data_IF_086221281747
#
_entry.id   IF_086221281747
#
_cell.length_a   1.000
_cell.length_b   1.000
_cell.length_c   1.000
_cell.angle_alpha   90.00
_cell.angle_beta   90.00
_cell.angle_gamma   90.00
#
_symmetry.space_group_name_H-M   'P 1'
#
loop_
_entity.id
_entity.type
_entity.pdbx_description
1 polymer ?
#
# COMPACT_ATOMS: atom_id res chain seq x y z
N UNK A 1 -16.15 -29.12 4.06
CA UNK A 1 -16.02 -28.68 3.13
C UNK A 1 -16.45 -27.28 2.88
N UNK A 2 -15.80 -26.21 2.74
CA UNK A 2 -16.26 -24.69 3.06
C UNK A 2 -17.75 -24.57 1.97
N UNK A 3 -18.26 -24.23 2.93
CA UNK A 3 -19.72 -23.68 2.21
C UNK A 3 -19.57 -22.35 1.64
N UNK A 4 -19.42 -22.30 0.68
CA UNK A 4 -19.74 -20.84 -0.07
C UNK A 4 -21.00 -20.26 -0.87
N UNK A 5 -21.91 -19.46 -0.04
CA UNK A 5 -23.18 -19.65 -0.04
C UNK A 5 -23.76 -19.11 -1.49
N UNK A 6 -22.59 -17.81 -2.21
CA UNK A 6 -22.87 -17.76 -3.46
C UNK A 6 -22.73 -18.78 -5.08
N UNK A 7 -22.05 -19.56 -4.26
CA UNK A 7 -22.49 -20.97 -5.26
C UNK A 7 -23.32 -21.58 -5.79
N UNK A 8 -25.06 -21.47 -5.16
CA UNK A 8 -26.08 -21.64 -5.16
C UNK A 8 -26.94 -20.57 -6.17
N UNK A 9 -25.94 -19.10 -5.85
CA UNK A 9 -26.72 -18.26 -6.95
C UNK A 9 -25.98 -18.07 -8.12
N UNK A 10 -26.40 -17.92 -9.50
CA UNK A 10 -25.93 -18.24 -10.71
C UNK A 10 -25.43 -16.50 -11.18
N UNK A 11 -26.15 -15.60 -10.68
CA UNK A 11 -26.13 -13.52 -10.92
C UNK A 11 -25.08 -13.66 -9.97
N UNK A 12 -25.30 -14.04 -8.60
CA UNK A 12 -23.70 -13.28 -7.98
C UNK A 12 -22.25 -13.98 -8.42
N UNK A 13 -22.80 -15.52 -8.62
CA UNK A 13 -21.65 -15.99 -9.84
C UNK A 13 -20.51 -15.20 -11.11
N UNK A 14 -21.83 -15.15 -11.61
CA UNK A 14 -21.38 -13.89 -13.13
C UNK A 14 -20.73 -12.73 -12.53
N UNK A 15 -21.48 -11.74 -11.36
CA UNK A 15 -21.32 -10.78 -10.58
C UNK A 15 -19.58 -11.14 -10.15
N UNK A 16 -19.10 -11.80 -9.85
CA UNK A 16 -18.25 -12.09 -8.74
C UNK A 16 -17.08 -12.19 -10.22
N UNK A 17 -17.41 -13.20 -11.33
CA UNK A 17 -16.49 -13.14 -12.19
C UNK A 17 -16.02 -11.93 -12.63
N UNK A 18 -17.10 -10.80 -13.22
CA UNK A 18 -16.89 -9.53 -13.77
C UNK A 18 -16.21 -8.78 -12.65
N UNK A 19 -16.11 -8.91 -11.47
CA UNK A 19 -15.42 -8.00 -10.48
C UNK A 19 -13.88 -8.48 -10.71
N UNK A 20 -13.43 -9.74 -10.58
CA UNK A 20 -12.69 -10.08 -10.71
C UNK A 20 -11.70 -9.82 -12.09
N UNK A 21 -12.21 -9.78 -13.06
CA UNK A 21 -11.82 -9.06 -14.40
C UNK A 21 -11.75 -7.49 -14.23
N UNK A 22 -12.55 -6.72 -13.79
CA UNK A 22 -12.17 -5.53 -13.20
C UNK A 22 -10.98 -5.21 -12.58
N UNK A 23 -10.67 -5.99 -11.45
CA UNK A 23 -9.43 -5.71 -10.43
C UNK A 23 -8.60 -5.91 -11.10
N UNK A 24 -8.84 -7.01 -12.37
CA UNK A 24 -7.55 -7.31 -12.91
C UNK A 24 -6.56 -8.96 -12.32
N UNK A 25 -7.54 -9.02 -11.23
CA UNK A 25 -7.07 -10.86 -10.41
C UNK A 25 -7.18 -11.73 -11.33
N UNK A 26 -7.46 -11.99 -12.88
CA UNK A 26 -7.57 -12.60 -13.79
C UNK A 26 -6.01 -12.51 -15.27
N UNK A 27 -5.62 -11.34 -15.21
CA UNK A 27 -4.85 -11.28 -16.33
C UNK A 27 -3.48 -11.75 -16.17
N UNK A 28 -3.01 -12.28 -14.61
CA UNK A 28 -1.90 -13.01 -14.52
C UNK A 28 -2.07 -14.47 -14.56
N UNK A 29 -1.47 -15.32 -14.91
CA UNK A 29 -1.66 -16.91 -14.84
C UNK A 29 -1.03 -17.22 -13.12
N UNK A 30 -0.68 -16.20 -12.53
CA UNK A 30 -0.46 -16.56 -10.79
C UNK A 30 -1.31 -16.82 -10.29
N UNK A 31 -1.43 -17.76 -9.44
CA UNK A 31 -2.53 -18.43 -8.47
C UNK A 31 -2.37 -17.91 -6.89
N UNK A 32 -1.18 -17.40 -6.44
CA UNK A 32 -1.28 -16.73 -5.37
C UNK A 32 -1.37 -15.42 -5.65
N UNK A 33 -2.34 -15.01 -4.49
CA UNK A 33 -3.33 -13.64 -4.48
C UNK A 33 -3.27 -13.23 -2.64
N UNK A 34 -2.70 -12.23 -2.55
CA UNK A 34 -2.49 -11.17 -1.17
C UNK A 34 -3.89 -9.91 -1.61
N UNK A 35 -4.52 -10.08 -0.78
CA UNK A 35 -5.59 -9.11 -0.50
C UNK A 35 -4.89 -8.49 0.98
N UNK A 36 -4.33 -6.87 0.51
CA UNK A 36 -3.84 -6.23 1.76
C UNK A 36 -5.67 -5.77 2.22
N UNK A 37 -6.35 -5.65 2.77
CA UNK A 37 -8.05 -5.83 3.09
C UNK A 37 -7.56 -4.42 4.43
N UNK A 38 -7.83 -3.53 4.80
CA UNK A 38 -7.54 -3.07 5.81
C UNK A 38 -8.34 -2.03 6.25
N UNK A 39 -8.43 -1.38 7.24
CA UNK A 39 -9.64 -0.63 7.46
C UNK A 39 -8.31 0.91 7.19
N UNK A 40 -8.94 2.28 6.50
CA UNK A 40 -8.03 3.15 6.36
C UNK A 40 -6.58 3.94 7.32
N UNK A 41 -5.36 4.08 7.54
CA UNK A 41 -4.64 5.25 8.09
C UNK A 41 -4.34 4.08 9.41
N UNK A 42 -4.07 2.86 8.75
CA UNK A 42 -3.26 1.37 10.00
C UNK A 42 -1.76 1.29 9.50
N UNK A 43 -1.52 2.23 8.28
CA UNK A 43 0.14 1.74 7.75
C UNK A 43 -0.02 0.56 6.51
N UNK A 44 -1.19 0.63 5.74
CA UNK A 44 -1.14 -0.58 4.53
C UNK A 44 -0.76 -0.05 3.72
N UNK A 45 -0.34 1.10 3.32
CA UNK A 45 0.13 1.55 1.98
C UNK A 45 1.84 1.18 2.05
N UNK A 46 2.65 1.18 3.59
CA UNK A 46 3.59 0.51 3.43
C UNK A 46 3.60 -1.27 2.97
N UNK A 47 3.35 -1.73 3.45
CA UNK A 47 2.77 -3.65 3.02
C UNK A 47 2.97 -3.20 2.30
N UNK A 48 1.89 -2.66 1.23
CA UNK A 48 1.54 -2.62 -0.74
C UNK A 48 2.57 -2.34 -0.92
N UNK A 49 3.29 -1.07 -0.89
CA UNK A 49 4.34 -0.84 -1.57
C UNK A 49 5.27 -1.56 -1.42
N UNK A 50 5.37 -2.32 -0.09
CA UNK A 50 6.52 -3.40 0.17
C UNK A 50 6.24 -4.58 -0.55
N UNK A 51 5.25 -5.37 -0.69
CA UNK A 51 4.95 -6.22 -1.86
C UNK A 51 4.85 -6.30 -3.17
N UNK A 52 4.23 -4.49 -3.50
CA UNK A 52 4.62 -4.72 -5.16
C UNK A 52 6.08 -4.65 -5.24
N UNK A 53 6.99 -3.71 -4.92
CA UNK A 53 7.99 -4.00 -5.28
C UNK A 53 9.03 -5.41 -5.29
N UNK A 54 8.89 -6.35 -4.01
CA UNK A 54 9.68 -7.33 -3.69
C UNK A 54 8.98 -8.89 -3.82
N UNK A 55 7.58 -8.86 -4.24
CA UNK A 55 6.50 -9.45 -4.28
C UNK A 55 5.95 -9.68 -6.01
N UNK A 56 5.61 -8.89 -6.67
CA UNK A 56 4.84 -8.98 -7.58
C UNK A 56 5.03 -10.09 -8.62
N UNK A 57 6.30 -10.56 -8.59
CA UNK A 57 6.85 -11.66 -9.21
C UNK A 57 5.79 -12.94 -9.04
N UNK A 58 5.42 -13.08 -7.66
CA UNK A 58 4.87 -14.02 -6.93
C UNK A 58 3.58 -14.39 -6.68
N UNK A 59 3.21 -12.89 -6.64
CA UNK A 59 1.73 -12.50 -5.92
C UNK A 59 1.06 -11.54 -6.78
N UNK A 60 0.13 -11.54 -6.91
CA UNK A 60 -1.27 -10.77 -7.39
C UNK A 60 -1.54 -10.13 -6.43
N UNK A 61 -1.37 -8.79 -6.40
CA UNK A 61 -1.59 -7.89 -5.03
C UNK A 61 -3.06 -7.14 -5.16
N UNK A 62 -3.67 -7.19 -4.38
CA UNK A 62 -4.89 -6.31 -4.43
C UNK A 62 -5.39 -5.66 -2.50
N UNK A 63 -5.51 -3.81 -2.51
CA UNK A 63 -5.14 -3.35 -1.75
C UNK A 63 -6.90 -2.77 -1.80
N UNK A 64 -7.76 -2.59 -0.68
CA UNK A 64 -9.00 -2.55 -0.48
C UNK A 64 -9.33 -2.14 0.87
N UNK A 65 -10.02 -1.00 1.38
CA UNK A 65 -10.44 -0.62 2.49
C UNK A 65 -11.90 -1.15 3.06
N UNK A 66 -12.60 -1.26 1.72
CA UNK A 66 -14.29 -1.39 2.28
C UNK A 66 -15.00 -1.67 0.85
N UNK A 67 -16.31 -2.30 0.72
CA UNK A 67 -17.15 -1.80 -0.21
C UNK A 67 -17.13 -0.93 -1.24
N UNK A 68 -17.16 0.61 -0.50
CA UNK A 68 -17.06 1.58 -0.82
C UNK A 68 -16.05 1.72 -1.78
N UNK A 69 -14.70 1.35 -1.70
CA UNK A 69 -13.67 1.67 -2.58
C UNK A 69 -13.88 0.32 -3.83
N UNK A 70 -14.32 -1.07 -3.10
CA UNK A 70 -14.66 -1.98 -4.54
C UNK A 70 -15.79 -1.37 -5.24
N UNK A 71 -16.26 -0.76 -4.90
CA UNK A 71 -17.54 -0.17 -6.09
C UNK A 71 -16.99 0.89 -6.98
N UNK A 72 -16.17 2.21 -6.02
CA UNK A 72 -15.47 2.76 -7.07
C UNK A 72 -14.18 2.29 -7.89
N UNK A 73 -13.51 1.33 -7.91
CA UNK A 73 -12.71 0.53 -8.31
C UNK A 73 -13.35 -0.84 -9.72
N UNK A 74 -14.54 -1.30 -9.17
CA UNK A 74 -15.30 -2.00 -10.10
C UNK A 74 -16.21 -1.37 -10.56
N UNK A 75 -17.05 -0.08 -10.38
CA UNK A 75 -18.53 0.29 -10.88
C UNK A 75 -19.13 -0.94 -10.87
N UNK A 76 -19.46 -1.35 -10.30
CA UNK A 76 -20.22 -2.42 -9.42
C UNK A 76 -20.80 -3.04 -8.22
N UNK A 77 -21.92 -2.84 -7.73
CA UNK A 77 -22.91 -3.18 -6.59
C UNK A 77 -22.99 -4.39 -6.40
N UNK A 78 -23.82 -5.37 -4.97
CA UNK A 78 -23.94 -6.55 -4.45
C UNK A 78 -23.30 -7.45 -4.24
N UNK A 79 -21.81 -7.27 -3.79
CA UNK A 79 -20.92 -7.75 -3.64
C UNK A 79 -20.13 -7.47 -3.03
N UNK A 80 -19.78 -7.93 -1.91
CA UNK A 80 -18.83 -7.64 -0.57
C UNK A 80 -17.07 -7.87 -0.80
N UNK A 81 -16.09 -7.43 0.02
CA UNK A 81 -14.88 -7.72 -0.19
C UNK A 81 -14.40 -9.10 0.25
N UNK A 82 -14.93 -9.62 1.51
CA UNK A 82 -14.94 -10.76 2.23
C UNK A 82 -15.25 -12.04 0.78
N UNK A 83 -16.82 -11.60 0.23
CA UNK A 83 -17.39 -12.47 -1.09
C UNK A 83 -16.34 -12.84 -1.98
N UNK A 84 -15.28 -11.86 -2.48
CA UNK A 84 -14.37 -11.77 -3.60
C UNK A 84 -13.14 -12.71 -2.88
N UNK A 85 -12.79 -12.66 -2.17
CA UNK A 85 -11.84 -13.40 -1.00
C UNK A 85 -12.12 -14.73 -1.06
N UNK A 86 -13.44 -15.36 -0.84
CA UNK A 86 -14.03 -16.16 -0.48
C UNK A 86 -13.83 -17.14 -2.45
N UNK A 87 -14.20 -16.36 -2.81
CA UNK A 87 -14.89 -16.70 -4.43
C UNK A 87 -12.92 -17.33 -5.55
N UNK A 88 -12.33 -16.02 -4.89
CA UNK A 88 -10.71 -16.59 -5.46
C UNK A 88 -10.54 -17.66 -4.89
N UNK A 89 -10.70 -18.39 -3.20
CA UNK A 89 -10.45 -19.67 -3.18
C UNK A 89 -10.84 -20.43 -3.78
N UNK A 90 -11.97 -20.48 -3.37
CA UNK A 90 -12.89 -21.24 -4.26
C UNK A 90 -12.59 -21.98 -6.17
N UNK A 91 -11.74 -20.40 -6.71
CA UNK A 91 -11.32 -21.18 -7.97
C UNK A 91 -10.39 -21.66 -8.17
N UNK A 92 -10.07 -22.07 -6.63
CA UNK A 92 -8.46 -23.27 -6.45
C UNK A 92 -7.61 -21.87 -6.46
N UNK A 93 -7.30 -20.94 -6.04
CA UNK A 93 -6.26 -19.89 -5.76
C UNK A 93 -5.50 -20.12 -4.27
N UNK A 94 -4.74 -19.99 -4.00
CA UNK A 94 -3.42 -19.30 -2.59
C UNK A 94 -3.93 -18.00 -2.43
N UNK A 95 -4.55 -17.84 -1.15
CA UNK A 95 -5.38 -16.32 -1.30
C UNK A 95 -5.15 -16.51 0.38
N UNK A 96 -3.77 -15.34 0.58
CA UNK A 96 -4.13 -14.82 1.57
C UNK A 96 -4.72 -13.18 2.07
N UNK A 97 -5.03 -12.95 3.32
CA UNK A 97 -5.69 -11.24 3.49
C UNK A 97 -4.33 -10.66 5.05
N UNK A 98 -3.82 -9.77 4.51
CA UNK A 98 -3.23 -8.77 5.45
C UNK A 98 -4.18 -8.23 5.96
N UNK A 99 -4.63 -7.90 7.10
CA UNK A 99 -5.09 -6.90 8.28
C UNK A 99 -3.59 -6.19 8.78
N UNK A 100 -3.92 -4.44 9.26
CA UNK A 100 -2.91 -3.78 10.33
C UNK A 100 -4.17 -3.36 11.33
N UNK A 101 -3.71 -3.57 12.22
CA UNK A 101 -3.79 -2.93 13.26
C UNK A 101 -3.16 -1.51 13.72
N UNK A 102 -3.87 -0.52 14.13
CA UNK A 102 -2.84 0.83 14.90
C UNK A 102 -3.38 0.68 15.82
N UNK A 103 -2.73 1.49 17.05
CA UNK A 103 -3.21 2.03 17.93
C UNK A 103 -4.54 3.24 17.93
N UNK A 104 -5.22 2.94 19.07
CA UNK A 104 -6.45 4.13 18.51
C UNK A 104 -6.25 5.43 18.62
N UNK A 105 -5.74 6.36 19.60
CA UNK A 105 -5.56 7.48 19.71
C UNK A 105 -4.48 8.19 18.11
N UNK A 106 -3.40 7.47 18.00
CA UNK A 106 -2.72 7.43 16.61
C UNK A 106 -3.14 7.37 15.51
N UNK A 107 -3.94 6.36 15.41
CA UNK A 107 -5.33 5.89 14.16
C UNK A 107 -5.92 6.89 14.15
N UNK A 108 -6.81 7.63 15.45
CA UNK A 108 -8.02 8.67 15.21
C UNK A 108 -6.89 10.34 14.57
N UNK A 109 -5.87 10.18 14.81
CA UNK A 109 -5.05 11.64 14.52
C UNK A 109 -5.43 11.49 13.00
N UNK A 110 -4.60 10.11 12.53
CA UNK A 110 -3.87 9.77 11.06
C UNK A 110 -4.84 9.95 10.32
N UNK A 111 -6.25 9.72 10.75
CA UNK A 111 -7.58 9.86 10.41
C UNK A 111 -8.26 11.27 9.75
N UNK A 112 -8.18 11.91 11.19
CA UNK A 112 -8.30 13.27 10.92
C UNK A 112 -7.37 13.97 10.06
N UNK A 113 -6.17 13.80 10.06
CA UNK A 113 -4.83 14.35 9.18
C UNK A 113 -4.99 14.10 7.74
N UNK A 114 -5.92 13.22 7.22
CA UNK A 114 -6.14 12.40 6.01
C UNK A 114 -6.64 14.26 5.40
N UNK A 115 -7.59 14.26 5.47
CA UNK A 115 -8.46 15.61 4.92
C UNK A 115 -8.83 16.78 5.64
N UNK A 116 -7.74 17.00 6.41
CA UNK A 116 -7.95 18.44 7.55
C UNK A 116 -7.89 19.27 6.37
N UNK A 117 -6.94 19.40 5.18
CA UNK A 117 -7.20 20.71 4.55
C UNK A 117 -8.78 20.71 4.08
N UNK A 118 -9.33 19.91 2.94
CA UNK A 118 -10.71 19.81 2.43
C UNK A 118 -11.84 19.75 3.09
N UNK A 119 -11.82 18.60 4.29
CA UNK A 119 -12.49 18.21 4.77
C UNK A 119 -13.33 19.28 6.48
N UNK A 120 -11.79 19.09 6.93
CA UNK A 120 -12.25 19.49 8.21
C UNK A 120 -12.35 21.33 8.20
N UNK A 121 -11.55 21.63 7.15
CA UNK A 121 -11.41 23.54 7.15
C UNK A 121 -11.65 24.03 5.69
N UNK A 122 -12.34 23.36 5.18
CA UNK A 122 -12.38 23.69 3.71
C UNK A 122 -11.71 24.66 3.32
N UNK A 123 -9.96 24.02 2.95
CA UNK A 123 -9.38 24.80 2.24
C UNK A 123 -8.38 23.91 1.87
N UNK A 124 -7.07 24.19 1.27
CA UNK A 124 -5.73 24.06 0.95
C UNK A 124 -5.45 23.18 2.08
N UNK A 125 -4.22 22.16 1.98
CA UNK A 125 -3.64 21.42 3.29
C UNK A 125 -2.06 22.61 3.34
N UNK A 126 -1.89 23.29 3.03
CA UNK A 126 -0.85 23.95 2.99
C UNK A 126 -1.67 25.63 3.22
N UNK A 127 -2.62 26.06 3.02
CA UNK A 127 -3.20 27.47 4.13
C UNK A 127 -3.35 26.51 5.34
N UNK A 128 -3.88 25.45 5.52
CA UNK A 128 -4.74 24.66 6.78
C UNK A 128 -2.82 24.56 7.80
N UNK A 129 -1.75 24.84 7.07
CA UNK A 129 -0.33 24.28 7.59
C UNK A 129 0.12 25.81 8.83
N UNK A 130 -0.51 26.71 8.04
CA UNK A 130 -0.19 28.34 8.75
C UNK A 130 -1.31 28.55 10.03
N UNK A 131 -1.93 27.55 10.55
CA UNK A 131 -3.28 27.77 11.85
C UNK A 131 -2.49 27.29 13.06
N UNK A 132 -3.44 28.33 13.55
CA UNK A 132 -3.25 28.00 14.75
C UNK A 132 -3.88 26.62 15.79
N UNK A 133 -2.50 25.68 15.91
CA UNK A 133 -2.79 24.78 16.86
C UNK A 133 -3.71 24.00 17.41
N UNK A 134 -3.82 24.76 18.18
CA UNK A 134 -5.50 25.11 19.68
C UNK A 134 -6.35 24.97 18.83
N UNK A 135 -6.68 25.40 17.72
CA UNK A 135 -7.96 25.81 16.81
C UNK A 135 -7.98 24.04 15.78
N UNK A 136 -6.71 23.71 15.36
CA UNK A 136 -6.84 22.08 14.91
C UNK A 136 -7.09 21.42 16.21
N UNK A 137 -6.26 20.92 17.40
CA UNK A 137 -6.46 20.00 18.67
C UNK A 137 -8.20 20.51 19.41
N UNK A 138 -8.35 21.70 19.25
CA UNK A 138 -10.08 21.85 19.63
C UNK A 138 -11.16 21.36 18.78
N UNK A 139 -10.76 21.36 17.37
CA UNK A 139 -11.87 20.58 16.34
C UNK A 139 -11.61 19.21 16.77
N UNK A 140 -10.57 18.68 16.67
CA UNK A 140 -10.21 17.25 16.87
C UNK A 140 -10.78 16.54 17.88
N UNK A 141 -10.69 17.29 19.03
CA UNK A 141 -11.61 16.89 20.21
C UNK A 141 -12.95 16.75 19.69
N UNK A 142 -13.37 17.78 19.36
CA UNK A 142 -14.79 17.90 19.09
C UNK A 142 -15.38 16.78 18.64
N UNK A 143 -14.84 16.31 17.91
CA UNK A 143 -15.04 14.88 17.08
C UNK A 143 -13.97 13.70 17.31
N UNK A 144 -13.90 13.66 18.16
CA UNK A 144 -12.34 12.28 18.63
C UNK A 144 -13.60 11.09 19.06
N UNK A 145 -14.70 11.24 19.81
CA UNK A 145 -15.30 9.81 19.80
C UNK A 145 -15.81 9.14 18.79
N UNK A 146 -16.40 9.92 17.73
CA UNK A 146 -17.11 9.86 16.34
C UNK A 146 -15.64 9.12 15.13
N UNK A 147 -14.68 9.59 15.39
CA UNK A 147 -13.58 8.97 14.61
C UNK A 147 -13.26 7.36 14.68
N UNK A 148 -13.59 6.86 13.73
CA UNK A 148 -13.82 5.09 13.70
C UNK A 148 -12.39 4.57 14.36
N UNK A 149 -12.56 3.68 15.42
CA UNK A 149 -11.87 2.40 15.41
C UNK A 149 -11.63 0.88 15.43
N UNK A 150 -12.60 0.67 14.10
CA UNK A 150 -12.83 -0.61 13.83
C UNK A 150 -12.01 -1.40 13.22
N UNK A 151 -11.85 -2.85 13.56
CA UNK A 151 -10.67 -3.74 13.39
C UNK A 151 -11.60 -4.50 11.91
N UNK A 152 -10.77 -4.75 10.83
CA UNK A 152 -11.68 -5.63 9.97
C UNK A 152 -11.65 -7.38 10.36
N UNK A 153 -10.32 -7.66 11.12
CA UNK A 153 -10.45 -8.52 11.54
C UNK A 153 -11.25 -9.41 12.30
N UNK A 154 -11.63 -8.23 13.39
CA UNK A 154 -12.54 -8.52 14.88
C UNK A 154 -13.82 -8.48 14.12
N UNK A 155 -14.00 -7.08 13.36
CA UNK A 155 -15.80 -6.89 12.89
C UNK A 155 -15.97 -7.08 11.69
N UNK A 156 -15.43 -7.67 10.76
CA UNK A 156 -15.58 -7.91 9.15
C UNK A 156 -15.68 -9.12 8.63
N UNK A 157 -14.59 -10.05 8.81
CA UNK A 157 -13.68 -11.49 8.01
C UNK A 157 -14.85 -12.50 8.59
N UNK A 158 -15.53 -12.05 9.47
CA UNK A 158 -16.34 -13.21 10.25
C UNK A 158 -15.67 -14.79 10.31
N UNK A 159 -14.37 -14.85 10.58
CA UNK A 159 -13.46 -15.33 11.35
C UNK A 159 -13.38 -15.85 12.54
N UNK A 160 -13.18 -17.43 13.36
CA UNK A 160 -12.79 -17.04 14.31
C UNK A 160 -11.92 -16.93 15.01
N UNK A 161 -11.73 -15.74 15.85
CA UNK A 161 -11.09 -14.98 16.85
C UNK A 161 -10.40 -16.09 17.69
N UNK A 162 -8.88 -15.77 17.41
CA UNK A 162 -7.78 -16.50 18.78
C UNK A 162 -8.02 -15.68 20.12
N UNK A 163 -7.96 -16.55 21.15
CA UNK A 163 -7.71 -16.19 22.35
C UNK A 163 -6.98 -15.31 22.56
N UNK A 164 -5.96 -14.95 22.45
CA UNK A 164 -4.82 -13.86 22.28
C UNK A 164 -4.25 -13.61 21.26
N UNK A 165 -3.86 -12.81 21.23
CA UNK A 165 -2.68 -12.60 20.24
C UNK A 165 -1.15 -12.76 20.43
N UNK A 166 -0.94 -12.63 19.46
CA UNK A 166 1.00 -13.73 19.52
C UNK A 166 1.83 -12.56 19.92
N UNK A 167 2.49 -11.94 21.04
CA UNK A 167 2.97 -11.29 21.49
C UNK A 167 4.70 -11.62 21.32
N UNK A 168 4.83 -12.92 20.87
CA UNK A 168 6.16 -13.15 20.50
C UNK A 168 6.49 -13.65 19.60
N UNK A 169 5.55 -13.72 18.56
CA UNK A 169 5.81 -13.53 16.98
C UNK A 169 5.74 -12.31 16.59
N UNK A 170 5.04 -11.50 17.33
CA UNK A 170 4.03 -10.07 16.40
C UNK A 170 3.13 -10.39 15.76
N UNK A 171 2.64 -11.26 14.91
CA UNK A 171 1.61 -11.32 14.00
C UNK A 171 0.60 -12.07 14.52
N UNK A 172 -0.56 -12.63 13.80
CA UNK A 172 -1.27 -13.58 13.89
C UNK A 172 -1.52 -14.36 12.18
N UNK A 173 -0.92 -15.03 12.06
CA UNK A 173 -1.23 -16.37 10.58
C UNK A 173 -2.44 -17.46 11.21
N UNK A 174 -3.59 -16.98 10.84
CA UNK A 174 -4.34 -18.18 10.74
C UNK A 174 -5.29 -18.61 9.43
N UNK A 175 -5.02 -20.20 9.30
CA UNK A 175 -5.96 -20.68 7.85
C UNK A 175 -7.37 -21.18 8.77
N UNK A 176 -8.22 -20.17 7.80
CA UNK A 176 -9.56 -20.31 7.60
C UNK A 176 -10.31 -20.43 6.55
N UNK A 177 -10.92 -21.61 6.57
CA UNK A 177 -11.74 -21.79 4.86
C UNK A 177 -10.77 -22.43 3.50
N UNK A 178 -9.55 -22.36 4.27
CA UNK A 178 -8.42 -22.66 3.07
C UNK A 178 -7.52 -21.26 2.73
N UNK A 179 -8.30 -20.22 3.12
CA UNK A 179 -7.52 -19.08 2.84
C UNK A 179 -6.18 -18.66 4.77
N UNK A 180 -5.37 -17.84 4.46
CA UNK A 180 -4.40 -17.77 5.20
C UNK A 180 -4.47 -15.87 6.07
N UNK A 181 -5.09 -15.87 6.86
CA UNK A 181 -5.27 -14.02 7.38
C UNK A 181 -3.60 -14.14 8.14
N UNK A 182 -3.76 -13.00 7.93
CA UNK A 182 -2.44 -12.61 8.52
C UNK A 182 -2.86 -11.15 9.29
N UNK A 183 -2.26 -11.18 10.88
CA UNK A 183 -3.03 -10.50 11.31
C UNK A 183 -1.22 -9.54 11.67
N UNK A 184 -1.29 -8.27 11.54
CA UNK A 184 -0.34 -7.35 11.90
C UNK A 184 0.07 -6.34 12.45
N UNK A 185 0.58 -5.53 13.83
CA UNK A 185 0.63 -4.21 14.15
C UNK A 185 1.50 -3.08 13.91
N UNK A 186 1.30 -2.36 13.64
CA UNK A 186 1.64 -0.55 13.29
C UNK A 186 2.68 -0.46 14.26
N UNK A 187 2.46 -0.61 15.41
CA UNK A 187 3.73 -0.62 16.49
C UNK A 187 5.18 -1.47 16.11
N UNK A 188 5.03 -2.80 15.26
CA UNK A 188 5.81 -3.48 15.11
C UNK A 188 6.21 -3.36 13.60
N UNK A 189 5.99 -2.52 13.06
CA UNK A 189 6.66 -2.37 11.73
C UNK A 189 7.91 -2.52 11.30
N UNK A 190 8.73 -2.34 12.35
CA UNK A 190 10.13 -2.15 12.33
C UNK A 190 10.55 -4.23 11.77
N UNK A 191 9.51 -5.18 12.54
CA UNK A 191 9.89 -6.67 12.33
C UNK A 191 9.07 -6.91 11.33
N UNK A 192 8.15 -6.03 10.43
CA UNK A 192 7.40 -6.58 9.66
C UNK A 192 8.21 -7.11 7.89
N UNK A 193 9.40 -6.80 7.70
CA UNK A 193 10.49 -7.35 7.28
C UNK A 193 10.36 -9.15 7.23
N UNK A 194 10.88 -9.19 8.52
CA UNK A 194 11.34 -10.42 8.98
C UNK A 194 10.26 -10.91 9.25
N UNK A 195 8.69 -11.02 9.32
CA UNK A 195 7.50 -11.85 9.68
C UNK A 195 6.98 -12.10 8.07
N UNK A 196 7.14 -10.96 6.82
CA UNK A 196 6.47 -11.26 5.70
C UNK A 196 7.42 -12.08 4.77
N UNK A 197 8.69 -11.97 4.99
CA UNK A 197 9.88 -12.51 4.21
C UNK A 197 9.33 -14.40 4.70
N UNK A 198 9.40 -14.61 6.21
CA UNK A 198 8.99 -15.84 6.76
C UNK A 198 7.74 -16.70 6.06
N UNK A 199 7.16 -16.08 6.18
CA UNK A 199 5.46 -16.22 6.01
C UNK A 199 5.68 -16.34 4.07
N UNK A 200 5.76 -15.84 3.55
CA UNK A 200 6.11 -16.43 1.87
C UNK A 200 7.65 -16.59 1.41
N UNK A 201 8.22 -17.11 2.24
CA UNK A 201 9.83 -17.28 1.94
C UNK A 201 10.61 -17.04 0.57
N UNK A 202 10.10 -15.39 0.71
CA UNK A 202 10.36 -15.06 -0.15
C UNK A 202 11.49 -13.28 0.58
N UNK A 203 12.39 -12.88 0.45
CA UNK A 203 12.96 -11.64 1.22
C UNK A 203 12.22 -10.32 0.67
N UNK A 204 11.23 -9.83 1.73
CA UNK A 204 10.78 -8.88 1.64
C UNK A 204 11.09 -7.60 2.26
N UNK A 205 11.29 -6.55 2.37
CA UNK A 205 11.91 -5.25 2.77
C UNK A 205 10.63 -4.07 2.78
N UNK A 206 10.50 -3.56 4.04
CA UNK A 206 9.31 -3.42 4.14
C UNK A 206 10.04 -1.35 3.79
N UNK A 207 9.12 -0.93 3.32
CA UNK A 207 8.97 0.83 3.10
C UNK A 207 8.28 1.45 3.33
N UNK A 208 8.64 2.13 4.08
CA UNK A 208 8.33 3.08 5.20
C UNK A 208 7.32 4.64 4.44
N UNK A 209 6.44 4.10 3.09
CA UNK A 209 5.66 5.21 2.68
C UNK A 209 4.17 5.55 3.31
N UNK A 210 3.91 5.42 4.50
CA UNK A 210 2.76 5.86 5.55
C UNK A 210 3.17 7.39 5.96
N UNK A 211 4.16 8.10 6.33
CA UNK A 211 4.74 8.95 6.85
C UNK A 211 4.57 10.11 6.86
N UNK A 212 3.06 10.75 7.50
CA UNK A 212 2.91 12.17 7.42
C UNK A 212 3.85 13.12 7.10
N UNK A 213 5.03 12.74 7.56
CA UNK A 213 6.29 14.14 7.36
C UNK A 213 6.27 14.38 5.65
N UNK A 214 5.98 13.06 4.77
CA UNK A 214 6.19 13.84 3.68
C UNK A 214 5.03 14.49 3.15
N UNK A 215 4.11 14.70 3.65
CA UNK A 215 3.07 15.38 3.35
C UNK A 215 3.20 16.97 3.30
N UNK A 216 2.44 18.01 2.77
CA UNK A 216 2.43 19.82 2.70
C UNK A 216 2.21 19.53 4.19
N UNK A 217 1.11 18.88 4.64
CA UNK A 217 0.83 19.31 6.32
C UNK A 217 1.62 19.19 7.19
N UNK A 218 3.06 18.67 7.17
CA UNK A 218 3.92 18.23 7.88
C UNK A 218 4.04 19.07 9.57
N UNK A 219 4.43 20.25 9.18
CA UNK A 219 4.63 20.89 10.06
C UNK A 219 3.31 21.65 11.26
N UNK A 220 2.36 21.34 10.29
CA UNK A 220 1.15 21.28 11.80
C UNK A 220 0.77 19.95 12.14
N UNK A 221 1.05 18.98 11.31
CA UNK A 221 1.24 17.58 12.16
C UNK A 221 2.00 17.44 13.22
N UNK A 222 3.59 18.06 13.13
CA UNK A 222 4.29 17.95 14.06
C UNK A 222 3.68 18.98 14.85
N UNK A 223 3.49 19.63 14.79
CA UNK A 223 3.11 20.65 16.48
C UNK A 223 1.83 20.29 16.88
N UNK A 224 1.16 19.77 16.26
CA UNK A 224 0.03 18.82 16.82
C UNK A 224 0.18 17.96 17.72
N UNK A 225 1.20 16.87 17.10
CA UNK A 225 1.70 15.73 18.18
C UNK A 225 2.38 16.21 19.17
N UNK A 226 3.55 17.54 18.94
CA UNK A 226 4.12 17.81 20.24
C UNK A 226 3.25 18.81 21.36
N UNK A 227 2.15 18.89 20.93
CA UNK A 227 1.16 20.20 21.61
C UNK A 227 -0.25 19.20 22.08
N UNK A 228 -0.54 18.56 21.72
CA UNK A 228 -1.56 17.74 21.86
C UNK A 228 -1.59 17.07 23.20
N UNK A 229 -2.85 17.02 24.05
CA UNK A 229 -2.62 16.18 24.96
C UNK A 229 -4.11 15.69 24.81
N UNK A 230 -4.48 14.90 25.96
CA UNK A 230 -5.48 13.50 26.06
C UNK A 230 -6.43 13.84 26.65
N UNK A 231 -7.31 14.52 26.35
CA UNK A 231 -8.47 14.30 27.50
C UNK A 231 -9.13 13.38 28.56
N UNK A 232 -9.33 13.45 29.46
CA UNK A 232 -9.20 13.00 30.55
C UNK A 232 -10.58 11.69 30.25
N UNK A 233 -11.70 12.16 29.79
CA UNK A 233 -12.63 11.16 29.24
C UNK A 233 -12.44 10.18 28.49
N UNK A 234 -11.08 11.03 26.87
CA UNK A 234 -11.29 9.66 26.24
C UNK A 234 -10.39 8.80 26.73
N UNK A 235 -9.25 9.21 27.69
CA UNK A 235 -8.10 8.21 28.29
C UNK A 235 -9.17 6.99 28.58
N UNK A 236 -10.05 7.33 29.74
CA UNK A 236 -11.31 6.71 30.25
C UNK A 236 -11.69 5.44 29.42
N UNK A 237 -11.85 5.88 28.15
CA UNK A 237 -12.14 4.97 27.04
C UNK A 237 -10.93 4.43 26.40
N UNK A 238 -10.20 4.40 26.43
CA UNK A 238 -9.18 3.68 26.15
C UNK A 238 -8.77 2.36 26.94
N UNK A 239 -9.09 2.59 28.13
CA UNK A 239 -8.95 1.29 29.06
C UNK A 239 -10.00 0.53 28.75
N UNK A 240 -11.55 1.28 28.02
CA UNK A 240 -12.38 0.18 28.21
C UNK A 240 -12.26 -0.69 26.70
N UNK A 241 -11.25 -0.21 25.84
CA UNK A 241 -11.09 -0.42 24.02
C UNK A 241 -11.00 -1.71 24.19
N UNK A 242 -11.70 -2.30 23.61
CA UNK A 242 -11.76 -4.22 23.12
C UNK A 242 -10.28 -4.40 22.08
N UNK A 243 -9.87 -3.30 21.24
CA UNK A 243 -9.11 -3.70 20.01
C UNK A 243 -7.87 -3.34 20.87
N UNK A 244 -7.28 -2.25 22.04
CA UNK A 244 -6.40 -2.55 22.25
C UNK A 244 -6.39 -3.56 23.53
N UNK A 245 -7.28 -3.34 24.40
CA UNK A 245 -7.05 -5.02 25.15
C UNK A 245 -6.78 -5.90 24.76
N UNK A 246 -6.74 -6.36 23.47
CA UNK A 246 -7.05 -7.65 22.78
C UNK A 246 -5.17 -7.96 21.98
N UNK A 247 -5.00 -6.41 21.28
CA UNK A 247 -3.67 -6.49 20.29
C UNK A 247 -2.60 -5.98 20.99
N UNK A 248 -2.80 -5.74 22.60
CA UNK A 248 -1.49 -5.29 23.21
C UNK A 248 -1.32 -6.47 24.68
N UNK A 249 -0.55 -6.32 24.91
CA UNK A 249 0.02 -7.43 26.29
C UNK A 249 -0.22 -6.48 27.22
N UNK A 250 -0.49 -6.74 28.81
CA UNK A 250 -0.58 -6.26 29.61
C UNK A 250 -0.14 -5.31 29.97
N UNK A 251 1.86 -5.15 29.88
CA UNK A 251 2.43 -4.82 30.01
C UNK A 251 2.58 -3.71 28.83
N UNK A 252 1.86 -3.64 27.64
CA UNK A 252 2.01 -2.62 26.51
C UNK A 252 1.15 -1.92 26.60
N UNK A 253 0.33 -2.41 27.19
CA UNK A 253 -1.17 -1.65 27.45
C UNK A 253 -0.67 -0.17 29.00
N UNK A 254 -0.31 -1.16 30.40
CA UNK A 254 -0.09 -0.17 31.05
C UNK A 254 1.20 0.85 30.35
N UNK A 255 2.39 0.37 29.66
CA UNK A 255 3.12 1.87 28.67
C UNK A 255 2.25 2.62 27.93
N UNK A 256 1.29 2.22 27.15
CA UNK A 256 0.36 2.89 26.23
C UNK A 256 -0.53 3.84 27.33
N UNK A 257 -1.04 3.67 28.27
CA UNK A 257 -1.67 4.49 29.36
C UNK A 257 -0.88 5.28 29.81
N UNK A 258 0.10 4.99 30.62
CA UNK A 258 1.14 5.85 30.80
C UNK A 258 1.59 6.76 30.13
N UNK A 259 1.79 6.54 29.19
CA UNK A 259 2.91 7.57 27.31
C UNK A 259 1.38 8.91 27.90
N UNK A 260 0.45 8.28 28.05
CA UNK A 260 -1.33 9.20 27.26
C UNK A 260 -1.71 10.00 28.77
N UNK A 261 -1.31 9.12 30.01
CA UNK A 261 -2.12 9.96 31.14
C UNK A 261 -0.93 11.17 31.30
N UNK A 262 0.64 10.96 31.14
CA UNK A 262 1.55 11.92 31.32
C UNK A 262 1.30 13.16 30.51
N UNK A 263 0.83 12.88 29.50
CA UNK A 263 -0.10 14.08 28.69
C UNK A 263 -1.23 14.43 28.58
N UNK A 264 -2.32 14.03 29.60
CA UNK A 264 -3.27 14.21 30.00
C UNK A 264 -3.50 15.88 30.13
N UNK A 265 -4.73 16.16 30.23
CA UNK A 265 -5.99 17.37 30.05
C UNK A 265 -7.15 17.51 30.62
N UNK A 266 -7.61 18.41 30.93
CA UNK A 266 -9.22 18.17 31.46
C UNK A 266 -10.14 17.32 30.57
N UNK A 267 -11.45 17.29 31.13
CA UNK A 267 -12.70 16.26 30.24
C UNK A 267 -12.95 17.69 29.29
N UNK A 268 -13.15 17.10 28.48
CA UNK A 268 -13.50 17.95 26.97
C UNK A 268 -14.66 16.76 26.59
N UNK A 269 -15.63 18.33 26.42
CA UNK A 269 -17.20 18.06 25.44
C UNK A 269 -17.24 17.87 24.12
N UNK A 270 -17.18 17.11 23.74
CA UNK A 270 -17.34 16.59 22.05
C UNK A 270 -18.13 16.76 21.33
N UNK A 271 -18.95 16.51 20.42
CA UNK A 271 -20.19 16.62 20.33
C UNK A 271 -20.65 15.19 20.30
N UNK A 272 -22.66 16.05 20.27
CA UNK A 272 -23.11 14.87 20.36
C UNK A 272 -23.30 14.07 19.42
N UNK A 273 -23.98 12.74 18.87
CA UNK A 273 -24.39 12.05 17.40
C UNK A 273 -24.89 13.15 16.32
N UNK A 274 -26.37 14.40 17.28
CA UNK A 274 -26.84 14.90 16.10
C UNK A 274 -25.89 16.16 15.65
N UNK A 275 -24.84 16.53 16.50
CA UNK A 275 -23.60 17.72 16.66
C UNK A 275 -23.02 17.18 15.38
N UNK A 276 -22.47 16.01 15.47
CA UNK A 276 -21.71 15.39 14.73
C UNK A 276 -22.42 15.28 13.23
N UNK A 277 -23.59 14.24 12.98
CA UNK A 277 -24.56 14.48 11.85
C UNK A 277 -23.75 16.14 11.09
N UNK A 278 -24.32 17.20 11.84
CA UNK A 278 -24.49 18.70 11.43
C UNK A 278 -23.29 18.79 10.78
N UNK A 279 -22.14 18.48 11.80
CA UNK A 279 -20.82 18.94 11.27
C UNK A 279 -20.44 18.07 10.07
N UNK A 280 -20.55 16.97 9.74
CA UNK A 280 -20.57 16.32 8.75
C UNK A 280 -21.84 16.77 7.29
N UNK A 281 -22.75 16.60 7.45
CA UNK A 281 -23.70 17.66 6.40
C UNK A 281 -22.33 19.19 5.66
N UNK A 282 -22.54 19.82 6.90
CA UNK A 282 -21.79 21.11 6.67
C UNK A 282 -20.86 20.95 6.20
N UNK A 283 -19.68 20.48 6.75
CA UNK A 283 -18.52 19.15 5.84
C UNK A 283 -18.54 19.34 4.94
N UNK A 284 -19.57 18.35 4.02
CA UNK A 284 -19.68 17.82 2.77
C UNK A 284 -20.30 18.77 2.01
N UNK A 285 -21.31 19.53 2.08
CA UNK A 285 -21.89 20.42 1.21
C UNK A 285 -20.96 21.80 1.21
N UNK A 286 -19.74 22.17 1.90
CA UNK A 286 -18.67 23.13 1.69
C UNK A 286 -17.52 22.50 0.86
N UNK A 287 -17.66 21.37 1.08
CA UNK A 287 -16.41 20.39 0.30
C UNK A 287 -16.38 21.17 -1.01
N UNK A 288 -16.13 22.16 -1.55
CA UNK A 288 -15.47 22.50 -2.85
C UNK A 288 -14.24 21.73 -3.66
N UNK A 289 -13.51 20.98 -2.53
CA UNK A 289 -12.75 20.64 -3.11
C UNK A 289 -12.21 19.48 -3.61
N UNK A 290 -12.42 18.44 -4.36
CA UNK A 290 -12.66 17.22 -4.75
C UNK A 290 -11.14 16.78 -4.83
N UNK A 291 -10.65 16.34 -3.62
CA UNK A 291 -9.32 15.68 -3.47
C UNK A 291 -8.61 14.15 -3.86
N UNK A 292 -9.20 13.77 -4.93
CA UNK A 292 -8.74 12.71 -5.46
C UNK A 292 -6.80 12.64 -5.09
N UNK A 293 -6.71 11.79 -4.13
CA UNK A 293 -5.03 11.71 -3.75
C UNK A 293 -4.82 10.79 -5.26
N UNK A 294 -4.61 10.83 -6.56
CA UNK A 294 -4.71 9.50 -7.68
C UNK A 294 -2.80 8.84 -7.38
N UNK A 295 -1.89 9.69 -6.75
CA UNK A 295 -0.54 8.84 -6.58
C UNK A 295 -0.42 8.71 -5.21
N UNK A 296 -0.75 7.94 -4.49
CA UNK A 296 0.04 7.64 -3.31
C UNK A 296 0.52 6.52 -2.52
N UNK A 297 0.86 5.58 -3.96
CA UNK A 297 1.54 4.78 -3.07
C UNK A 297 3.10 5.26 -4.16
N UNK A 298 3.85 4.41 -3.65
CA UNK A 298 5.55 4.34 -4.60
C UNK A 298 5.20 3.67 -5.45
N UNK A 299 4.34 2.68 -6.15
CA UNK A 299 4.20 1.62 -6.83
C UNK A 299 2.55 1.69 -7.34
N UNK A 300 2.55 2.21 -8.80
CA UNK A 300 1.22 2.18 -9.48
C UNK A 300 0.56 0.42 -9.45
N UNK A 301 1.39 -0.21 -9.08
CA UNK A 301 1.02 -1.85 -9.52
C UNK A 301 1.15 -2.15 -10.63
N UNK A 302 1.47 -1.58 -12.22
CA UNK A 302 1.50 -1.90 -13.18
C UNK A 302 2.42 -3.01 -13.62
N UNK A 303 1.87 -4.69 -14.05
CA UNK A 303 3.21 -5.67 -13.84
C UNK A 303 3.60 -5.82 -15.46
N UNK A 304 3.64 -4.85 -16.27
CA UNK A 304 4.40 -4.89 -17.54
C UNK A 304 6.20 -4.77 -17.63
N UNK A 305 6.68 -5.69 -18.33
CA UNK A 305 8.40 -5.68 -18.55
C UNK A 305 8.90 -4.79 -17.85
N UNK A 306 8.67 -3.16 -17.78
CA UNK A 306 9.30 -2.10 -17.59
C UNK A 306 9.08 -1.54 -16.55
N UNK A 307 8.00 -1.62 -15.74
CA UNK A 307 7.39 -1.51 -14.47
C UNK A 307 8.43 -2.67 -13.35
N UNK A 308 8.83 -4.13 -14.02
CA UNK A 308 9.30 -5.21 -13.04
C UNK A 308 10.76 -4.81 -13.11
N UNK A 309 11.53 -4.25 -14.47
CA UNK A 309 12.70 -4.08 -14.35
C UNK A 309 12.86 -2.68 -13.32
N UNK A 310 11.90 -1.57 -13.68
CA UNK A 310 12.31 -0.45 -12.16
C UNK A 310 12.37 -0.94 -11.12
N UNK A 311 11.25 -1.65 -10.80
CA UNK A 311 11.02 -2.11 -9.29
C UNK A 311 12.12 -3.35 -8.94
N UNK A 312 13.08 -4.25 -9.77
CA UNK A 312 14.43 -4.57 -9.49
C UNK A 312 15.43 -3.38 -9.07
N UNK A 313 15.29 -2.42 -10.19
CA UNK A 313 16.42 -1.33 -9.59
C UNK A 313 16.05 -0.74 -8.06
N UNK A 314 15.11 -0.93 -8.26
CA UNK A 314 14.34 0.02 -6.86
C UNK A 314 14.96 -0.58 -5.76
N UNK A 315 14.53 -2.46 -5.65
CA UNK A 315 14.27 -3.07 -4.68
C UNK A 315 15.58 -3.24 -4.34
N UNK A 316 16.71 -3.32 -5.24
CA UNK A 316 18.23 -2.95 -5.23
C UNK A 316 18.59 -2.16 -4.15
N UNK A 317 18.06 -1.24 -4.69
CA UNK A 317 18.64 0.08 -3.77
C UNK A 317 18.15 0.13 -2.54
N UNK A 318 17.15 0.17 -2.10
CA UNK A 318 16.59 -0.42 -0.49
C UNK A 318 17.08 -1.64 0.11
N UNK A 319 17.35 -2.80 -0.56
CA UNK A 319 18.25 -3.50 -0.01
C UNK A 319 19.58 -3.24 0.28
N UNK A 320 20.01 -2.32 -0.37
CA UNK A 320 21.69 -1.84 -0.09
C UNK A 320 21.55 -0.07 0.94
N UNK A 321 20.23 -0.14 1.54
CA UNK A 321 19.83 1.23 2.80
C UNK A 321 20.46 2.72 1.99
N UNK A 322 19.87 2.39 0.75
CA UNK A 322 19.79 3.77 -0.07
C UNK A 322 18.30 4.59 -0.08
N UNK A 323 18.61 5.77 0.38
CA UNK A 323 17.36 6.52 0.53
C UNK A 323 16.73 6.43 -0.75
N UNK A 324 15.32 6.22 -0.91
CA UNK A 324 14.70 6.35 -2.22
C UNK A 324 13.64 7.06 -2.36
N UNK A 325 13.55 8.41 -3.26
CA UNK A 325 12.48 9.25 -3.58
C UNK A 325 11.95 9.17 -5.21
N UNK A 326 12.31 8.08 -5.95
CA UNK A 326 12.11 7.15 -7.12
C UNK A 326 10.99 6.48 -6.70
N UNK A 327 9.83 7.22 -7.38
CA UNK A 327 8.71 6.45 -7.60
C UNK A 327 8.52 4.82 -9.22
N UNK A 328 8.00 3.75 -9.15
CA UNK A 328 7.72 3.12 -9.96
C UNK A 328 6.28 3.63 -10.44
N UNK A 329 6.18 4.18 -11.56
CA UNK A 329 5.14 5.06 -12.24
C UNK A 329 5.53 4.41 -13.84
N UNK A 330 4.27 3.83 -13.99
CA UNK A 330 4.27 3.06 -15.59
C UNK A 330 4.76 3.74 -17.12
N UNK A 331 4.08 5.21 -17.46
CA UNK A 331 4.91 6.57 -17.99
C UNK A 331 6.72 6.73 -17.96
N UNK A 332 6.68 6.60 -17.23
CA UNK A 332 8.11 6.98 -16.83
C UNK A 332 9.01 5.36 -17.19
N UNK A 333 8.64 4.59 -16.36
CA UNK A 333 9.35 2.81 -16.39
C UNK A 333 9.28 2.91 -17.83
N UNK A 334 8.57 2.48 -19.03
CA UNK A 334 8.57 2.73 -20.29
C UNK A 334 9.28 3.79 -21.16
N UNK A 335 9.18 4.44 -20.65
CA UNK A 335 10.14 5.49 -21.58
C UNK A 335 11.25 5.09 -21.16
N UNK A 336 11.91 4.90 -20.00
CA UNK A 336 13.32 4.91 -19.40
C UNK A 336 13.98 3.59 -20.48
N UNK A 337 12.82 2.34 -20.47
CA UNK A 337 13.26 1.28 -21.08
C UNK A 337 13.19 1.10 -22.75
N UNK A 338 12.59 2.20 -23.14
CA UNK A 338 12.85 2.63 -24.76
C UNK A 338 14.13 3.58 -24.85
N UNK A 339 14.18 4.32 -23.76
CA UNK A 339 15.69 5.21 -23.66
C UNK A 339 16.71 4.28 -24.25
N UNK A 340 16.94 3.23 -22.85
CA UNK A 340 17.42 1.90 -22.63
C UNK A 340 18.05 1.37 -24.08
N UNK A 341 16.80 1.12 -24.88
CA UNK A 341 16.67 0.24 -25.85
C UNK A 341 17.68 0.97 -27.05
N UNK A 342 17.26 2.05 -27.28
CA UNK A 342 17.93 3.37 -27.98
C UNK A 342 18.79 3.31 -28.09
N UNK A 343 19.57 3.37 -26.84
CA UNK A 343 20.90 3.97 -27.03
C UNK A 343 21.35 2.03 -26.95
N UNK A 344 21.10 1.39 -26.65
CA UNK A 344 21.89 -0.23 -27.24
C UNK A 344 21.35 -0.32 -28.55
N UNK A 345 20.87 -0.10 -29.28
CA UNK A 345 20.68 -0.07 -31.01
C UNK A 345 21.74 0.73 -31.34
N UNK A 346 21.40 2.28 -31.12
CA UNK A 346 23.11 2.92 -31.61
C UNK A 346 23.84 2.32 -30.71
N UNK A 347 24.68 1.48 -29.94
CA UNK A 347 26.03 1.03 -29.86
C UNK A 347 26.12 -0.14 -30.29
N UNK A 348 24.82 -1.20 -31.06
CA UNK A 348 25.52 -2.19 -31.72
C UNK A 348 25.46 -1.63 -33.17
N UNK A 349 25.08 -0.85 -33.19
CA UNK A 349 24.95 0.09 -34.94
C UNK A 349 26.33 0.93 -35.33
N UNK A 350 27.32 1.18 -33.97
CA UNK A 350 28.32 2.24 -33.94
C UNK A 350 29.36 0.78 -34.27
N UNK A 351 29.18 -0.11 -33.12
CA UNK A 351 29.94 -1.42 -33.35
C UNK A 351 30.01 -2.15 -34.88
N UNK A 352 28.99 -2.38 -35.05
CA UNK A 352 29.19 -2.80 -36.64
C UNK A 352 29.58 -1.74 -37.54
N UNK A 353 29.80 -0.42 -37.46
CA UNK A 353 30.03 0.14 -38.70
C UNK A 353 31.84 0.15 -38.70
N UNK A 354 32.42 0.03 -37.06
CA UNK A 354 33.63 -0.32 -36.91
C UNK A 354 33.86 -1.69 -37.66
N UNK A 355 33.40 -2.18 -37.30
CA UNK A 355 33.14 -3.95 -38.39
C UNK A 355 33.51 -3.62 -39.50
N UNK A 356 32.97 -3.08 -40.31
CA UNK A 356 32.24 -3.12 -41.65
C UNK A 356 33.60 -1.96 -41.69
N UNK A 357 34.13 -0.80 -41.14
CA UNK A 357 34.79 -0.30 -41.83
C UNK A 357 36.36 -1.15 -41.88
N UNK A 358 36.73 -2.03 -40.83
CA UNK A 358 37.65 -2.55 -40.63
C UNK A 358 37.78 -3.62 -41.64
N UNK A 359 36.79 -4.34 -41.97
CA UNK A 359 36.18 -5.46 -42.95
C UNK A 359 36.83 -5.28 -44.74
N UNK A 360 36.38 -3.74 -44.56
CA UNK A 360 36.63 -3.26 -45.91
C UNK A 360 38.32 -2.44 -46.24
N UNK A 361 38.79 -2.12 -44.90
CA UNK A 361 39.78 -1.77 -44.99
C UNK A 361 41.04 -3.53 -45.10
N UNK A 362 40.35 -4.00 -45.13
CA UNK A 362 41.20 -5.44 -45.00
C UNK A 362 40.39 -6.31 -46.52
N UNK A 363 39.78 -5.33 -47.17
CA UNK A 363 39.26 -6.05 -48.47
C UNK A 363 39.83 -4.69 -49.21
N UNK A 364 40.64 -4.26 -49.42
CA UNK A 364 41.58 -3.51 -50.75
C UNK A 364 40.93 -3.89 -51.77
N UNK A 365 40.99 -3.58 -52.59
CA UNK A 365 40.12 -3.90 -54.01
C UNK A 365 41.13 -4.45 -54.78
N UNK A 366 40.29 -5.88 -54.83
CA UNK A 366 41.36 -7.10 -55.05
C UNK A 366 42.01 -6.69 -56.56
N UNK A 367 43.12 -6.40 -57.13
CA UNK A 367 43.74 -5.72 -57.96
C UNK A 367 43.90 -7.22 -58.36
N UNK A 368 43.11 -7.63 -59.29
CA UNK A 368 42.99 -9.02 -60.05
C UNK A 368 44.08 -9.04 -61.15
N UNK A 369 44.37 -7.52 -61.66
CA UNK A 369 45.22 -7.61 -62.13
C UNK A 369 46.65 -8.39 -62.28
N UNK A 370 47.34 -8.10 -60.83
CA UNK A 370 47.96 -7.88 -59.96
C UNK A 370 48.28 -10.01 -59.64
N UNK A 371 46.94 -10.34 -58.96
CA UNK A 371 46.77 -11.45 -58.69
C UNK A 371 47.02 -12.33 -60.10
N UNK A 372 46.49 -12.03 -61.24
CA UNK A 372 46.20 -12.74 -62.45
C UNK A 372 47.42 -12.78 -62.77
N UNK A 373 48.39 -11.63 -62.74
CA UNK A 373 50.15 -11.04 -63.72
C UNK A 373 50.97 -12.39 -62.84
N UNK A 374 50.81 -12.38 -61.27
CA UNK A 374 51.71 -13.40 -60.44
C UNK A 374 51.12 -14.94 -60.69
N UNK A 375 49.76 -15.61 -61.02
CA UNK A 375 49.78 -16.77 -61.61
C UNK A 375 50.26 -17.03 -63.00
N UNK A 376 50.09 -16.14 -63.73
CA UNK A 376 50.76 -16.36 -65.36
C UNK A 376 52.23 -16.44 -65.08
N UNK A 377 53.01 -15.43 -64.26
CA UNK A 377 54.61 -15.77 -64.04
C UNK A 377 55.02 -16.37 -63.20
N UNK A 378 54.33 -17.71 -62.49
CA UNK A 378 54.73 -18.52 -62.00
C UNK A 378 55.50 -18.56 -60.84
N UNK A 379 55.28 -17.14 -59.77
CA UNK A 379 56.06 -17.09 -58.73
C UNK A 379 54.80 -17.29 -57.83
N UNK A 380 55.40 -18.55 -57.26
CA UNK A 380 54.67 -18.79 -55.90
C UNK A 380 55.08 -17.72 -54.75
#
# INVERSE_FOLDING_TARGET
MAHFDFVTNPEKMSLLHQINDRLNINKNGNKKLIFVYTPPKVGSTSVVSSLRIFGSAMFNIIHIHDEEMLRVLSNMTGVTVNEIIQFNKYLGRDVYVIDVYRSPVERKISAYFEKVGVYHFNTNDETVNTYNVEKVINRFNKIFPHIANGDHFMDVYNIPLPETFDFVNKYLLQEYNGIKYIKLRLKDSDCWSDILTNIYGQKIVIVHDYESINKPIKDLYTQFKENYKLPSNFLSDLKTCKYLNYYYSPSEIEEYINNWSNKQTDSYQYYTENEYKMYEELTIENAHIDFIQVNHYMDEGCLCKACFIKRSEVATKISNGLQITERVVHSEAKNELLTKRVAKANQINAFNATIASKMAAKGGPKDFRREMTNVVKGKK
#
